data_IF_990289257227
#
_entry.id   IF_990289257227
#
_cell.length_a   1.000
_cell.length_b   1.000
_cell.length_c   1.000
_cell.angle_alpha   90.00
_cell.angle_beta   90.00
_cell.angle_gamma   90.00
#
_symmetry.space_group_name_H-M   'P 1'
#
loop_
_entity.id
_entity.type
_entity.pdbx_description
1 polymer ?
#
# COMPACT_ATOMS: atom_id res chain seq x y z
N UNK A 1 8.28 7.70 34.64
CA UNK A 1 9.05 7.31 33.40
C UNK A 1 9.29 8.44 32.60
N UNK A 2 10.58 8.70 32.19
CA UNK A 2 10.83 10.03 31.97
C UNK A 2 10.75 9.25 30.23
N UNK A 3 10.29 9.89 29.38
CA UNK A 3 10.05 9.81 27.64
C UNK A 3 11.17 10.52 27.21
N UNK A 4 12.36 9.64 26.74
CA UNK A 4 13.35 10.21 25.87
C UNK A 4 13.24 11.37 25.01
N UNK A 5 13.94 12.38 25.10
CA UNK A 5 14.14 13.44 24.11
C UNK A 5 13.63 13.27 22.39
N UNK A 6 12.59 13.94 21.78
CA UNK A 6 12.48 13.94 20.27
C UNK A 6 14.01 14.12 20.08
N UNK A 7 14.43 13.14 18.91
CA UNK A 7 15.42 13.91 18.05
C UNK A 7 15.59 14.93 17.67
N UNK A 8 16.65 15.35 17.16
CA UNK A 8 16.69 16.74 16.29
C UNK A 8 15.88 16.45 14.77
N UNK A 9 16.11 15.58 14.16
CA UNK A 9 16.25 14.77 13.21
C UNK A 9 14.11 14.80 13.16
N UNK A 10 13.70 14.37 14.30
CA UNK A 10 12.05 14.07 14.25
C UNK A 10 11.45 15.84 14.68
N UNK A 11 12.12 16.47 15.37
CA UNK A 11 11.66 18.03 15.67
C UNK A 11 12.01 18.19 14.14
N UNK A 12 12.86 18.54 13.33
CA UNK A 12 13.04 19.37 11.92
C UNK A 12 11.59 18.48 11.17
N UNK A 13 11.44 17.33 11.31
CA UNK A 13 10.56 16.71 10.61
C UNK A 13 9.19 17.32 10.10
N UNK A 14 8.84 17.20 12.27
CA UNK A 14 7.86 17.71 12.59
C UNK A 14 7.59 19.66 12.00
N UNK A 15 8.89 20.53 12.42
CA UNK A 15 8.47 21.74 12.27
C UNK A 15 8.40 21.53 10.33
N UNK A 16 9.27 20.92 9.66
CA UNK A 16 8.62 21.25 8.02
C UNK A 16 7.71 20.67 7.74
N UNK A 17 7.13 19.45 7.85
CA UNK A 17 6.06 18.97 7.89
C UNK A 17 4.84 20.41 8.36
N UNK A 18 4.92 20.81 9.26
CA UNK A 18 3.57 21.56 9.83
C UNK A 18 4.00 23.05 8.63
N UNK A 19 4.85 23.42 8.83
CA UNK A 19 5.34 24.40 7.75
C UNK A 19 5.38 24.28 5.97
N UNK A 20 4.97 23.01 6.05
CA UNK A 20 5.02 22.65 4.49
C UNK A 20 4.70 23.65 3.10
N UNK A 21 3.90 24.72 3.74
CA UNK A 21 3.27 26.01 2.94
C UNK A 21 4.42 26.75 2.41
N UNK A 22 5.48 26.71 3.25
CA UNK A 22 6.87 27.67 2.89
C UNK A 22 8.05 26.91 1.95
N UNK A 23 7.32 26.11 1.84
CA UNK A 23 8.43 25.35 1.00
C UNK A 23 8.19 24.79 -0.19
N UNK A 24 6.42 25.16 -0.39
CA UNK A 24 6.03 24.67 -1.56
C UNK A 24 5.60 26.17 -2.19
N UNK A 25 5.01 25.53 -3.49
CA UNK A 25 3.97 26.76 -4.44
C UNK A 25 3.59 26.30 -5.34
N UNK A 26 2.05 26.51 -5.64
CA UNK A 26 1.72 25.80 -6.18
C UNK A 26 2.03 26.03 -7.92
N UNK A 27 2.25 24.76 -8.86
CA UNK A 27 2.32 24.96 -10.21
C UNK A 27 1.44 26.26 -11.18
N UNK A 28 1.77 27.34 -11.05
CA UNK A 28 0.72 28.30 -12.26
C UNK A 28 0.78 27.86 -13.68
N UNK A 29 -0.15 27.74 -13.95
CA UNK A 29 -0.25 27.24 -15.57
C UNK A 29 0.13 28.18 -16.47
N UNK A 30 1.40 28.63 -16.60
CA UNK A 30 2.07 29.78 -17.10
C UNK A 30 3.06 28.83 -18.48
N UNK A 31 3.43 27.72 -18.16
CA UNK A 31 4.61 26.89 -19.29
C UNK A 31 3.79 26.12 -19.95
N UNK A 32 3.54 27.07 -20.94
CA UNK A 32 3.09 26.65 -22.37
C UNK A 32 4.00 25.23 -22.45
N UNK A 33 3.17 24.19 -23.15
CA UNK A 33 3.69 23.42 -23.53
C UNK A 33 3.00 21.85 -23.02
N UNK A 34 2.48 21.63 -22.30
CA UNK A 34 1.43 20.53 -21.30
C UNK A 34 0.09 20.60 -22.38
N UNK A 35 -0.37 21.12 -23.28
CA UNK A 35 -2.02 21.25 -23.82
C UNK A 35 -2.20 20.01 -24.92
N UNK A 36 -1.20 18.89 -24.90
CA UNK A 36 -1.87 18.07 -25.58
C UNK A 36 -1.95 16.31 -25.04
N UNK A 37 -2.24 16.14 -23.78
CA UNK A 37 -2.83 14.73 -22.98
C UNK A 37 -4.33 15.28 -22.64
N UNK A 38 -5.34 15.74 -23.01
CA UNK A 38 -6.44 15.55 -22.83
C UNK A 38 -6.84 14.42 -22.36
N UNK A 39 -6.85 14.28 -20.92
CA UNK A 39 -7.95 12.94 -20.39
C UNK A 39 -8.46 13.84 -19.55
N UNK A 40 -10.06 13.93 -19.72
CA UNK A 40 -10.92 14.81 -18.81
C UNK A 40 -11.31 14.41 -17.18
N UNK A 41 -9.83 15.22 -16.50
CA UNK A 41 -9.99 15.38 -14.93
C UNK A 41 -9.06 16.74 -14.58
N UNK A 42 -10.35 17.57 -13.98
CA UNK A 42 -9.74 18.98 -13.47
C UNK A 42 -8.71 18.61 -12.70
N UNK A 43 -7.31 19.27 -13.46
CA UNK A 43 -6.18 19.72 -12.91
C UNK A 43 -6.22 20.01 -11.60
N UNK A 44 -5.96 18.98 -10.53
CA UNK A 44 -5.92 19.49 -9.39
C UNK A 44 -4.84 20.63 -8.88
N UNK A 45 -4.44 21.39 -8.32
CA UNK A 45 -3.35 22.00 -8.09
C UNK A 45 -2.03 21.62 -7.35
N UNK A 46 -1.17 21.36 -8.58
CA UNK A 46 0.16 20.52 -8.21
C UNK A 46 0.62 21.23 -7.10
N UNK A 47 1.47 20.97 -6.27
CA UNK A 47 2.45 21.79 -5.68
C UNK A 47 3.89 20.96 -6.45
N UNK A 48 4.97 21.86 -6.03
CA UNK A 48 6.34 21.94 -6.17
C UNK A 48 7.15 22.62 -5.20
N UNK A 49 8.48 22.13 -5.51
CA UNK A 49 9.11 23.20 -4.16
C UNK A 49 9.62 24.15 -4.69
N UNK A 50 9.28 25.17 -4.04
CA UNK A 50 9.88 26.84 -4.32
C UNK A 50 11.42 27.08 -4.90
N UNK A 51 12.40 25.81 -4.14
CA UNK A 51 13.39 26.16 -4.64
C UNK A 51 13.81 24.43 -5.61
N UNK A 52 13.86 24.81 -7.04
CA UNK A 52 13.79 23.73 -7.67
C UNK A 52 15.27 22.92 -7.64
N UNK A 53 16.36 23.11 -6.88
CA UNK A 53 17.30 22.65 -6.43
C UNK A 53 17.42 21.75 -5.24
N UNK A 54 16.21 21.83 -4.59
CA UNK A 54 15.60 20.90 -3.79
C UNK A 54 15.97 19.10 -4.08
N UNK A 55 16.77 18.66 -3.45
CA UNK A 55 16.47 17.31 -3.79
C UNK A 55 16.87 16.61 -2.60
N UNK A 56 15.62 15.80 -1.73
CA UNK A 56 15.18 14.98 -0.51
C UNK A 56 16.42 13.32 -1.23
N UNK A 57 16.91 13.06 -0.61
CA UNK A 57 17.58 11.54 -0.29
C UNK A 57 16.30 10.50 -0.12
N UNK A 58 16.99 9.50 -0.55
CA UNK A 58 15.78 8.62 0.35
C UNK A 58 15.12 8.55 1.32
N UNK A 59 15.68 8.19 2.25
CA UNK A 59 15.46 8.25 3.83
C UNK A 59 14.65 9.69 4.12
N UNK A 60 15.07 10.83 3.84
CA UNK A 60 14.55 11.58 4.81
C UNK A 60 13.25 12.01 3.69
N UNK A 61 13.00 11.53 2.51
CA UNK A 61 11.88 11.87 1.39
C UNK A 61 10.72 10.43 2.51
N UNK A 62 10.86 9.39 2.68
CA UNK A 62 10.22 8.18 3.10
C UNK A 62 9.63 9.14 4.28
N UNK A 63 10.94 9.64 5.13
CA UNK A 63 10.57 10.41 6.60
C UNK A 63 9.86 11.13 6.23
N UNK A 64 9.82 12.50 5.70
CA UNK A 64 8.82 13.05 5.41
C UNK A 64 7.38 12.93 4.57
N UNK A 65 7.48 11.83 3.71
CA UNK A 65 6.21 11.38 3.94
C UNK A 65 5.43 10.59 4.66
N UNK A 66 5.95 9.76 5.25
CA UNK A 66 5.46 9.45 6.88
C UNK A 66 4.86 10.59 7.55
N UNK A 67 5.50 11.41 7.69
CA UNK A 67 5.27 12.12 9.12
C UNK A 67 4.00 13.44 7.95
N UNK A 68 4.22 13.52 6.76
CA UNK A 68 2.62 14.60 6.36
C UNK A 68 1.60 13.70 6.48
N UNK A 69 2.04 12.26 6.20
CA UNK A 69 0.63 11.13 6.33
C UNK A 69 0.38 11.21 7.82
N UNK A 70 1.09 11.23 9.00
CA UNK A 70 0.98 11.51 10.54
C UNK A 70 -0.18 12.35 10.69
N UNK A 71 0.60 13.86 10.36
CA UNK A 71 -0.42 15.02 10.39
C UNK A 71 -1.40 15.19 9.26
N UNK A 72 -2.17 14.17 9.00
CA UNK A 72 -3.30 14.29 8.01
C UNK A 72 -3.35 15.42 6.58
N UNK A 73 -1.83 15.64 5.96
CA UNK A 73 -1.62 16.77 5.39
C UNK A 73 -1.47 15.70 3.63
N UNK A 74 -1.49 14.53 4.01
CA UNK A 74 -1.20 13.93 2.68
C UNK A 74 -2.49 13.96 1.83
N UNK A 75 -2.09 14.62 0.40
CA UNK A 75 -3.59 14.52 -0.43
C UNK A 75 -2.58 14.67 -1.96
N UNK A 76 -3.51 14.75 -3.27
CA UNK A 76 -2.52 14.73 -4.31
C UNK A 76 -1.79 15.68 -4.55
N UNK A 77 -2.02 16.69 -4.13
CA UNK A 77 -1.57 18.27 -4.57
C UNK A 77 -0.44 17.96 -4.08
N UNK A 78 -0.34 17.54 -2.72
CA UNK A 78 1.32 17.51 -1.11
C UNK A 78 1.93 16.42 -2.22
N UNK A 79 1.42 15.29 -2.37
CA UNK A 79 2.36 14.20 -3.41
C UNK A 79 3.20 14.22 -4.14
N UNK A 80 2.64 15.94 -5.13
CA UNK A 80 3.54 15.69 -6.14
C UNK A 80 4.57 16.33 -6.07
N UNK A 81 4.88 16.50 -4.73
CA UNK A 81 6.20 16.85 -4.51
C UNK A 81 7.18 16.56 -4.31
N UNK A 82 6.67 15.17 -4.28
CA UNK A 82 8.00 13.40 -3.90
C UNK A 82 7.88 13.17 -5.44
N UNK A 83 7.83 13.90 -6.32
CA UNK A 83 7.93 13.63 -7.62
C UNK A 83 9.97 12.91 -7.93
N UNK A 84 10.28 12.52 -8.92
CA UNK A 84 11.10 11.67 -9.51
C UNK A 84 12.63 13.32 -9.20
N UNK A 85 12.29 14.59 -9.24
CA UNK A 85 13.19 15.41 -9.77
C UNK A 85 13.54 16.07 -8.48
N UNK A 86 12.50 15.81 -7.36
CA UNK A 86 13.12 16.21 -5.97
C UNK A 86 13.10 15.49 -5.49
N UNK A 87 13.06 14.26 -5.16
CA UNK A 87 12.66 12.99 -4.39
C UNK A 87 13.13 11.33 -4.69
N UNK A 88 13.73 10.57 -4.32
CA UNK A 88 14.06 8.57 -4.09
C UNK A 88 13.11 8.14 -3.88
N UNK A 89 11.90 7.38 -4.04
CA UNK A 89 11.12 6.67 -2.83
C UNK A 89 11.67 4.75 -3.45
N UNK A 90 11.62 4.40 -2.28
CA UNK A 90 11.53 3.22 -2.52
C UNK A 90 10.73 2.09 -1.30
N UNK A 91 10.19 2.97 -0.27
CA UNK A 91 9.43 2.39 0.66
C UNK A 91 8.47 3.83 0.35
N UNK A 92 7.12 3.34 0.44
CA UNK A 92 6.08 4.46 0.10
C UNK A 92 4.65 3.81 1.49
N UNK A 93 4.30 4.51 2.20
CA UNK A 93 3.05 4.32 2.86
C UNK A 93 2.28 5.67 2.71
N UNK A 94 0.29 5.06 2.28
CA UNK A 94 -0.46 5.83 2.10
C UNK A 94 -1.38 5.19 3.28
N UNK A 95 -1.70 5.62 4.02
CA UNK A 95 -3.09 5.21 4.83
C UNK A 95 -3.57 6.20 5.32
N UNK A 96 -5.03 5.15 5.04
CA UNK A 96 -6.13 6.58 5.75
C UNK A 96 -6.63 8.06 5.53
N UNK A 97 -5.91 8.75 4.07
CA UNK A 97 -5.96 9.84 3.54
C UNK A 97 -7.16 9.54 1.72
N UNK A 98 -7.24 11.19 1.78
CA UNK A 98 -7.46 11.49 0.36
C UNK A 98 -6.85 11.04 -0.91
N UNK A 99 -6.11 10.33 -0.97
CA UNK A 99 -5.12 10.50 -2.33
C UNK A 99 -5.97 9.82 -3.65
N UNK A 100 -5.95 10.02 -4.65
CA UNK A 100 -6.49 9.48 -5.87
C UNK A 100 -5.21 9.01 -6.95
N UNK A 101 -5.79 8.04 -7.80
CA UNK A 101 -4.88 7.17 -8.79
C UNK A 101 -4.01 8.11 -9.27
N UNK A 102 -4.57 10.17 -9.41
CA UNK A 102 -3.61 10.98 -9.54
C UNK A 102 -2.55 10.87 -9.37
N UNK A 103 -2.57 11.43 -7.71
CA UNK A 103 -1.90 11.54 -6.71
C UNK A 103 -0.72 10.57 -6.93
N UNK A 104 -1.21 9.01 -6.74
CA UNK A 104 -0.50 8.14 -6.88
C UNK A 104 0.41 7.91 -8.12
N UNK A 105 -0.01 8.40 -9.30
CA UNK A 105 0.72 8.35 -10.54
C UNK A 105 2.58 8.79 -10.42
N UNK A 106 2.59 9.79 -8.91
CA UNK A 106 3.84 9.96 -9.25
C UNK A 106 5.23 8.95 -8.72
N UNK A 107 4.48 7.71 -8.29
CA UNK A 107 5.23 6.26 -7.87
C UNK A 107 5.58 5.99 -9.18
N UNK A 108 5.52 6.00 -10.00
CA UNK A 108 5.81 5.26 -11.51
C UNK A 108 6.97 6.11 -11.66
N UNK A 109 7.52 6.87 -11.51
CA UNK A 109 9.15 7.43 -11.73
C UNK A 109 9.68 7.20 -10.71
N UNK A 110 9.40 5.93 -9.75
CA UNK A 110 9.79 5.83 -8.38
C UNK A 110 10.55 4.30 -8.82
N UNK A 111 11.21 3.47 -8.21
CA UNK A 111 11.90 2.30 -7.93
C UNK A 111 11.30 1.75 -6.48
N UNK A 112 10.07 1.67 -6.16
CA UNK A 112 9.30 1.00 -5.17
C UNK A 112 9.70 -0.25 -4.87
N UNK A 113 10.01 -0.72 -3.79
CA UNK A 113 9.94 -2.34 -3.29
C UNK A 113 9.09 -2.94 -2.47
N UNK A 114 8.60 -1.58 -1.45
CA UNK A 114 7.68 -1.66 -0.44
C UNK A 114 6.65 -0.65 -0.42
N UNK A 115 5.51 -1.33 -0.90
CA UNK A 115 3.99 -0.13 -0.33
C UNK A 115 3.09 -0.84 0.74
N UNK A 116 2.41 0.17 1.19
CA UNK A 116 1.51 0.28 2.24
C UNK A 116 0.46 1.42 1.70
N UNK A 117 -0.48 0.83 1.29
CA UNK A 117 -1.81 1.42 0.83
C UNK A 117 -3.03 0.90 1.80
N UNK A 118 -3.02 1.31 2.63
CA UNK A 118 -4.48 0.77 3.67
C UNK A 118 -5.69 2.21 3.84
N UNK A 119 -6.60 1.12 3.58
CA UNK A 119 -8.14 1.69 4.20
C UNK A 119 -8.31 2.87 2.74
N UNK A 120 -7.78 2.64 1.59
CA UNK A 120 -7.84 3.11 0.08
C UNK A 120 -8.87 3.05 -0.37
N UNK A 121 -10.26 3.59 -0.19
CA UNK A 121 -11.35 2.50 -0.91
C UNK A 121 -11.82 3.64 -2.23
N UNK A 122 -11.39 4.48 -2.20
CA UNK A 122 -11.54 5.43 -3.85
C UNK A 122 -10.45 5.14 -4.80
N UNK A 123 -9.30 3.97 -4.47
CA UNK A 123 -8.72 3.67 -5.52
C UNK A 123 -8.66 1.93 -5.49
N UNK A 124 -8.91 1.30 -6.52
CA UNK A 124 -9.16 -0.20 -6.46
C UNK A 124 -7.48 -0.83 -6.84
N UNK A 125 -7.12 -1.72 -6.00
CA UNK A 125 -6.05 -2.42 -5.95
C UNK A 125 -5.06 -2.64 -7.29
N UNK A 126 -5.74 -3.17 -8.36
CA UNK A 126 -5.34 -3.10 -9.87
C UNK A 126 -5.44 -1.80 -10.11
N UNK A 127 -5.49 -0.61 -9.75
CA UNK A 127 -4.83 0.96 -10.08
C UNK A 127 -4.12 1.39 -9.49
N UNK A 128 -4.23 0.94 -8.17
CA UNK A 128 -2.61 1.35 -7.10
C UNK A 128 -1.75 0.68 -7.97
N UNK A 129 -1.50 -0.34 -8.33
CA UNK A 129 -0.43 -1.01 -8.90
C UNK A 129 0.09 -0.28 -10.42
N UNK A 130 -1.21 -0.11 -11.40
CA UNK A 130 -0.98 0.70 -12.74
C UNK A 130 -0.32 2.34 -12.08
N UNK A 131 -0.29 2.37 -10.98
CA UNK A 131 0.53 3.98 -10.41
C UNK A 131 2.04 3.20 -10.34
N UNK A 132 2.42 2.59 -10.28
CA UNK A 132 3.94 1.65 -10.32
C UNK A 132 4.54 1.94 -11.80
N UNK A 133 5.98 2.10 -11.44
CA UNK A 133 6.75 1.92 -12.73
C UNK A 133 6.95 0.07 -13.30
N UNK A 134 7.08 -0.03 -14.13
CA UNK A 134 7.83 -1.43 -14.70
C UNK A 134 8.71 -2.06 -13.91
N UNK A 135 9.59 -1.47 -13.59
CA UNK A 135 10.47 -2.13 -12.26
C UNK A 135 10.25 -2.17 -11.02
N UNK A 136 8.86 -1.24 -10.79
CA UNK A 136 8.32 -1.51 -9.37
C UNK A 136 7.99 -2.51 -9.71
N UNK A 137 6.98 -2.66 -10.27
CA UNK A 137 5.72 -4.06 -10.16
C UNK A 137 6.85 -5.53 -10.36
N UNK A 138 8.14 -4.85 -11.54
CA UNK A 138 9.03 -6.33 -11.32
C UNK A 138 10.06 -7.03 -9.98
N UNK A 139 10.13 -5.76 -8.97
CA UNK A 139 10.93 -6.06 -8.26
C UNK A 139 10.45 -5.51 -6.46
N UNK A 140 8.89 -5.47 -6.38
CA UNK A 140 8.27 -4.92 -5.24
C UNK A 140 8.58 -6.14 -4.66
N UNK A 141 8.43 -5.95 -2.94
CA UNK A 141 8.74 -7.51 -2.17
C UNK A 141 7.77 -7.30 -1.32
N UNK A 142 7.12 -6.26 -1.00
CA UNK A 142 6.58 -5.91 0.16
C UNK A 142 5.46 -5.39 -0.06
N UNK A 143 4.05 -5.54 0.33
CA UNK A 143 3.32 -5.05 -0.30
C UNK A 143 1.55 -5.11 0.80
N UNK A 144 0.97 -4.41 1.05
CA UNK A 144 -0.05 -4.21 2.37
C UNK A 144 -0.80 -3.38 1.36
N UNK A 145 -2.10 -3.57 1.64
CA UNK A 145 -3.51 -3.29 1.38
C UNK A 145 -4.99 -3.65 1.58
N UNK A 146 -4.00 -3.49 2.86
CA UNK A 146 -5.08 -3.58 4.01
C UNK A 146 -6.60 -3.23 4.21
N UNK A 147 -7.52 -3.40 3.82
CA UNK A 147 -8.91 -2.66 3.77
C UNK A 147 -8.95 -2.05 2.71
N UNK A 148 -8.47 -2.37 1.24
CA UNK A 148 -8.29 -1.89 0.20
C UNK A 148 -9.41 -2.45 -0.86
N UNK A 149 -9.41 -1.66 -2.03
CA UNK A 149 -10.97 -2.93 -2.39
C UNK A 149 -10.12 -3.35 -4.12
N UNK A 150 -10.88 -4.37 -4.24
CA UNK A 150 -10.50 -4.89 -6.23
C UNK A 150 -11.28 -4.44 -6.99
N UNK A 151 -12.71 -4.02 -6.51
CA UNK A 151 -13.50 -3.59 -7.30
C UNK A 151 -13.34 -1.81 -7.73
N UNK A 152 -13.54 -1.69 -9.06
CA UNK A 152 -13.07 -0.30 -9.78
C UNK A 152 -14.10 0.11 -9.49
N UNK A 153 -14.88 1.60 -9.33
CA UNK A 153 -15.48 2.40 -9.79
C UNK A 153 -16.70 1.96 -11.07
N UNK A 154 -15.99 0.78 -11.94
CA UNK A 154 -17.02 0.78 -13.25
C UNK A 154 -17.50 -0.92 -12.77
N UNK A 155 -17.09 -1.55 -11.90
CA UNK A 155 -17.79 -2.79 -11.10
C UNK A 155 -17.18 -3.84 -11.95
N UNK A 156 -16.10 -3.52 -12.91
CA UNK A 156 -15.22 -4.41 -13.59
C UNK A 156 -14.56 -5.21 -13.00
N UNK A 157 -14.47 -6.52 -12.30
CA UNK A 157 -13.25 -7.15 -11.78
C UNK A 157 -12.58 -7.97 -12.68
N UNK A 158 -11.95 -7.82 -13.48
CA UNK A 158 -11.11 -8.99 -14.16
C UNK A 158 -9.59 -8.38 -14.53
N UNK A 159 -8.55 -8.05 -14.13
CA UNK A 159 -7.45 -8.69 -13.91
C UNK A 159 -6.89 -8.97 -12.84
N UNK A 160 -6.54 -10.04 -12.62
CA UNK A 160 -5.77 -9.98 -11.10
C UNK A 160 -4.17 -9.46 -11.33
N UNK A 161 -4.03 -8.26 -11.17
CA UNK A 161 -2.64 -7.74 -11.71
C UNK A 161 -1.73 -7.92 -10.29
N UNK A 162 -1.91 -8.15 -9.37
CA UNK A 162 -1.38 -8.24 -7.61
C UNK A 162 -0.28 -9.79 -8.48
N UNK A 163 -0.79 -10.64 -9.03
CA UNK A 163 0.18 -12.18 -9.71
C UNK A 163 1.04 -11.74 -10.39
N UNK A 164 1.03 -10.54 -11.16
CA UNK A 164 2.19 -10.01 -11.86
C UNK A 164 3.69 -9.61 -10.83
N UNK A 165 2.99 -9.36 -9.63
CA UNK A 165 4.31 -8.64 -8.34
C UNK A 165 4.91 -10.36 -8.35
N UNK A 166 5.83 -10.83 -9.43
CA UNK A 166 6.54 -12.03 -8.87
C UNK A 166 7.43 -11.91 -7.90
N UNK A 167 8.17 -10.93 -7.64
CA UNK A 167 9.26 -11.22 -6.50
C UNK A 167 8.66 -10.86 -5.23
N UNK A 168 7.36 -11.13 -5.08
CA UNK A 168 6.76 -10.57 -4.13
C UNK A 168 6.90 -11.72 -2.79
N UNK A 169 7.47 -10.88 -1.49
CA UNK A 169 7.48 -11.92 -0.43
C UNK A 169 6.68 -11.81 1.17
N UNK A 170 6.25 -10.02 0.93
CA UNK A 170 5.18 -10.37 1.89
C UNK A 170 3.99 -9.52 1.51
N UNK A 171 2.89 -10.47 1.74
CA UNK A 171 1.17 -9.22 0.88
C UNK A 171 0.48 -9.57 2.23
N UNK A 172 -0.10 -8.30 2.43
CA UNK A 172 -1.57 -8.24 3.56
C UNK A 172 -2.34 -7.93 2.44
N UNK A 173 -3.60 -8.70 2.37
CA UNK A 173 -5.02 -8.47 1.93
C UNK A 173 -5.85 -8.57 2.84
N UNK A 174 -5.51 -8.10 4.15
CA UNK A 174 -6.61 -8.10 5.18
C UNK A 174 -7.78 -7.13 5.04
N UNK A 175 -8.95 -7.96 5.03
CA UNK A 175 -10.47 -7.02 5.33
C UNK A 175 -10.54 -6.44 4.07
N UNK A 176 -9.94 -6.91 2.71
CA UNK A 176 -10.59 -6.91 1.05
C UNK A 176 -11.52 -7.78 0.98
N UNK A 177 -12.38 -7.51 -0.27
CA UNK A 177 -13.08 -8.77 -0.97
C UNK A 177 -12.35 -9.38 -1.70
N UNK A 178 -11.12 -10.15 -1.19
CA UNK A 178 -10.46 -11.19 -1.82
C UNK A 178 -11.38 -12.37 -2.12
N UNK A 179 -11.51 -12.70 -3.12
CA UNK A 179 -12.60 -14.19 -3.59
C UNK A 179 -11.37 -14.91 -3.66
N UNK A 180 -12.29 -16.18 -3.95
CA UNK A 180 -11.15 -17.72 -4.01
C UNK A 180 -10.44 -17.89 -5.21
N UNK A 181 -11.12 -17.15 -5.95
CA UNK A 181 -10.30 -17.31 -7.60
C UNK A 181 -9.33 -16.77 -7.74
N UNK A 182 -9.05 -15.47 -7.15
CA UNK A 182 -7.97 -14.74 -7.47
C UNK A 182 -7.15 -15.25 -6.39
N UNK A 183 -7.27 -15.73 -4.68
CA UNK A 183 -6.70 -16.55 -3.92
C UNK A 183 -6.03 -17.77 -4.22
N UNK A 184 -6.74 -18.80 -4.96
CA UNK A 184 -6.14 -19.50 -5.73
C UNK A 184 -5.31 -19.11 -7.24
N UNK A 185 -4.70 -17.80 -7.46
CA UNK A 185 -4.23 -17.07 -8.46
C UNK A 185 -2.64 -16.71 -8.04
N UNK A 186 -3.28 -16.41 -6.60
CA UNK A 186 -2.33 -15.73 -5.51
C UNK A 186 -1.30 -16.89 -5.23
N UNK A 187 -2.05 -18.37 -4.96
CA UNK A 187 -0.85 -19.44 -4.41
C UNK A 187 -0.39 -19.99 -5.51
N UNK A 188 -0.76 -20.01 -6.81
CA UNK A 188 -0.70 -20.79 -7.68
C UNK A 188 1.10 -19.95 -8.69
N UNK A 189 0.47 -18.33 -8.48
CA UNK A 189 1.34 -17.17 -9.35
C UNK A 189 2.81 -16.88 -8.67
N UNK A 190 2.39 -16.21 -6.93
CA UNK A 190 3.33 -15.80 -6.39
C UNK A 190 4.33 -17.06 -5.33
N UNK A 191 5.01 -17.48 -6.17
CA UNK A 191 5.92 -18.28 -5.58
C UNK A 191 7.28 -18.54 -4.79
N UNK A 192 7.31 -17.12 -4.61
CA UNK A 192 8.56 -16.36 -3.82
C UNK A 192 7.51 -16.03 -1.95
N UNK A 193 6.05 -16.13 -2.12
CA UNK A 193 6.02 -15.55 -0.84
C UNK A 193 5.84 -16.01 0.56
N UNK A 194 6.63 -15.62 1.38
CA UNK A 194 6.58 -15.94 2.72
C UNK A 194 5.51 -15.66 3.35
N UNK A 195 4.83 -14.43 3.17
CA UNK A 195 4.39 -13.49 4.70
C UNK A 195 2.78 -13.54 4.06
N UNK A 196 1.72 -13.99 3.82
CA UNK A 196 0.54 -13.88 3.49
C UNK A 196 -0.65 -13.45 4.79
N UNK A 197 -1.00 -12.50 4.39
CA UNK A 197 -2.32 -12.13 5.72
C UNK A 197 -3.84 -12.30 4.95
N UNK A 198 -4.97 -13.05 5.36
CA UNK A 198 -6.11 -12.32 4.22
C UNK A 198 -7.11 -12.83 5.22
N UNK A 199 -6.73 -12.35 6.35
CA UNK A 199 -8.43 -11.98 7.34
C UNK A 199 -9.30 -11.28 6.98
N UNK A 200 -10.23 -11.62 7.35
CA UNK A 200 -11.63 -11.00 7.42
C UNK A 200 -11.98 -10.61 5.52
N UNK A 201 -11.37 -11.79 4.64
CA UNK A 201 -11.60 -12.19 3.36
C UNK A 201 -13.10 -13.21 3.56
N UNK A 202 -13.64 -13.27 2.50
CA UNK A 202 -14.54 -14.64 2.33
C UNK A 202 -13.93 -15.57 1.66
N UNK A 203 -12.87 -15.90 1.49
CA UNK A 203 -12.00 -17.24 0.85
C UNK A 203 -12.35 -17.97 2.03
N UNK A 204 -12.60 -19.07 1.76
CA UNK A 204 -13.10 -20.38 2.56
C UNK A 204 -11.96 -21.22 2.76
N UNK A 205 -11.96 -21.78 1.13
CA UNK A 205 -11.26 -23.51 1.13
C UNK A 205 -9.77 -22.58 0.97
N UNK A 206 -9.02 -23.28 1.83
CA UNK A 206 -7.28 -23.29 2.20
C UNK A 206 -6.77 -23.79 1.49
N UNK A 207 -6.80 -25.09 0.74
CA UNK A 207 -6.01 -25.66 0.05
C UNK A 207 -4.97 -25.17 -0.84
N UNK A 208 -5.59 -24.12 -1.49
CA UNK A 208 -4.55 -23.70 -2.68
C UNK A 208 -2.61 -22.80 -1.64
N UNK A 209 -3.09 -23.02 -0.64
CA UNK A 209 -2.01 -22.78 0.06
C UNK A 209 -0.95 -23.61 0.27
N UNK A 210 -1.31 -25.25 -0.59
CA UNK A 210 -0.51 -25.97 -0.21
C UNK A 210 0.54 -25.92 -1.58
N UNK A 211 0.17 -24.96 -2.30
CA UNK A 211 1.24 -24.07 -3.43
C UNK A 211 2.73 -23.78 -2.87
N UNK A 212 2.12 -22.88 -1.91
CA UNK A 212 3.10 -21.94 -1.03
C UNK A 212 3.92 -23.10 -0.19
N UNK A 213 3.59 -24.01 0.23
CA UNK A 213 4.15 -24.76 2.05
C UNK A 213 5.73 -24.70 1.54
N UNK A 214 6.60 -24.67 0.30
CA UNK A 214 7.81 -24.35 1.10
C UNK A 214 8.57 -23.47 1.57
N UNK A 215 7.68 -22.16 1.02
CA UNK A 215 8.15 -20.95 1.02
C UNK A 215 7.44 -19.96 2.24
N UNK A 216 6.25 -20.28 2.63
CA UNK A 216 5.28 -19.64 3.29
C UNK A 216 5.92 -19.86 4.98
N UNK A 217 6.19 -18.80 5.70
CA UNK A 217 6.75 -19.02 6.89
C UNK A 217 5.61 -17.98 8.17
N UNK A 218 4.65 -17.32 7.24
CA UNK A 218 3.77 -16.62 8.37
C UNK A 218 2.21 -16.43 7.91
N UNK A 219 1.31 -16.70 8.52
CA UNK A 219 -0.48 -16.81 7.77
C UNK A 219 -1.24 -15.89 8.64
N UNK A 220 -1.81 -14.98 8.39
CA UNK A 220 -2.64 -14.11 8.79
C UNK A 220 -4.77 -15.14 8.43
N UNK A 221 -4.52 -15.12 9.46
CA UNK A 221 -6.02 -15.80 9.14
C UNK A 221 -7.17 -16.00 10.59
N UNK A 222 -7.67 -14.54 10.14
CA UNK A 222 -8.94 -14.28 11.26
C UNK A 222 -10.44 -14.47 10.85
N UNK A 223 -10.82 -14.72 10.58
CA UNK A 223 -12.55 -15.31 10.11
C UNK A 223 -13.07 -13.96 10.93
N UNK A 224 -13.89 -13.04 10.10
CA UNK A 224 -15.11 -12.27 10.97
C UNK A 224 -16.18 -13.81 11.33
N UNK A 225 -16.30 -13.86 12.43
CA UNK A 225 -17.77 -14.68 12.96
C UNK A 225 -18.50 -15.53 11.78
N UNK A 226 -18.63 -16.85 11.28
CA UNK A 226 -19.41 -17.41 10.98
C UNK A 226 -18.63 -19.06 10.95
N UNK A 227 -18.81 -19.53 12.31
CA UNK A 227 -19.55 -20.90 11.92
C UNK A 227 -18.60 -22.41 11.14
N UNK A 228 -17.44 -22.16 10.55
CA UNK A 228 -16.72 -22.83 10.03
C UNK A 228 -16.40 -23.77 10.45
N UNK A 229 -16.12 -25.39 10.88
CA UNK A 229 -15.73 -25.93 11.53
C UNK A 229 -14.72 -26.87 10.42
N UNK A 230 -14.81 -26.67 9.10
CA UNK A 230 -13.59 -27.38 8.94
C UNK A 230 -12.63 -26.35 8.47
N UNK A 231 -12.72 -25.20 8.92
CA UNK A 231 -10.79 -24.82 9.15
C UNK A 231 -10.40 -24.86 9.91
N UNK A 232 -10.56 -25.74 11.32
CA UNK A 232 -10.15 -26.15 12.49
C UNK A 232 -9.24 -27.49 11.89
N UNK A 233 -9.45 -28.09 10.96
CA UNK A 233 -8.55 -29.34 10.53
C UNK A 233 -7.72 -28.91 9.19
N UNK A 234 -8.25 -28.12 8.40
CA UNK A 234 -6.67 -27.35 8.06
C UNK A 234 -5.40 -26.14 8.72
N UNK A 235 -6.09 -25.84 9.75
CA UNK A 235 -5.27 -25.44 11.16
C UNK A 235 -4.42 -26.54 11.62
N UNK A 236 -4.39 -27.55 11.84
CA UNK A 236 -3.68 -28.79 12.49
C UNK A 236 -2.46 -29.23 11.35
N UNK A 237 -3.05 -29.15 10.12
CA UNK A 237 -2.29 -29.83 9.12
C UNK A 237 -1.36 -28.36 8.89
N UNK A 238 -1.15 -26.86 8.60
CA UNK A 238 -0.67 -26.04 9.02
C UNK A 238 0.35 -25.47 9.90
N UNK A 239 -0.32 -26.09 11.48
CA UNK A 239 0.68 -25.85 12.69
C UNK A 239 1.88 -26.80 12.83
N UNK A 240 1.92 -27.79 11.93
CA UNK A 240 3.19 -28.59 12.28
C UNK A 240 4.67 -27.78 11.17
N UNK A 241 4.31 -26.72 10.82
CA UNK A 241 5.07 -26.75 9.45
C UNK A 241 4.97 -24.43 9.65
N UNK A 242 4.32 -23.65 10.38
CA UNK A 242 3.61 -23.08 10.16
C UNK A 242 4.08 -22.11 12.02
N UNK A 243 5.33 -21.15 12.09
CA UNK A 243 5.13 -20.49 13.64
C UNK A 243 4.55 -19.23 13.44
N UNK A 244 4.00 -19.06 14.24
CA UNK A 244 2.96 -17.63 14.69
C UNK A 244 1.32 -17.40 13.66
N UNK A 245 0.30 -18.34 13.49
CA UNK A 245 -0.61 -18.43 13.64
C UNK A 245 -1.72 -17.20 14.91
N UNK A 246 -1.58 -15.85 14.76
CA UNK A 246 -1.62 -14.91 15.74
C UNK A 246 -3.56 -15.26 15.58
N UNK A 247 -4.07 -16.42 15.94
CA UNK A 247 -5.84 -16.29 15.82
C UNK A 247 -6.23 -15.09 16.73
N UNK A 248 -7.08 -13.88 16.67
CA UNK A 248 -7.62 -13.37 17.46
C UNK A 248 -8.60 -13.84 17.32
N UNK A 249 -8.91 -14.32 18.66
CA UNK A 249 -10.58 -15.01 18.97
C UNK A 249 -11.00 -13.81 19.73
N UNK A 250 -11.53 -12.79 19.48
CA UNK A 250 -12.32 -11.96 19.78
C UNK A 250 -13.14 -12.30 20.87
N UNK A 251 -13.16 -13.01 22.07
CA UNK A 251 -14.33 -13.16 22.68
C UNK A 251 -14.49 -11.63 23.81
N UNK A 252 -14.93 -10.65 23.40
CA UNK A 252 -15.32 -10.00 24.19
C UNK A 252 -17.07 -9.54 24.21
N UNK A 253 -17.69 -10.22 24.92
CA UNK A 253 -19.25 -10.03 24.80
C UNK A 253 -19.53 -8.42 25.54
N UNK A 254 -20.10 -7.92 24.63
CA UNK A 254 -21.22 -6.82 24.85
C UNK A 254 -22.29 -7.30 26.34
N UNK A 255 -21.86 -6.83 27.64
CA UNK A 255 -22.50 -6.63 28.67
C UNK A 255 -21.73 -5.47 29.61
#
# INVERSE_FOLDING_TARGET
MFKSPQSLEELCLDGIAENIELYVEPVSKKTSWCIYLDSEERPERKYVFRDPGIFLIQQISEKLLSKLLEKGLLCDAILHIFSEQNTKLRSVRVANCKVSEYGLKILNNHKITELECINLRNISIPNIIDCLSDWSQANIVNVNFTRCTFIDTSRHSYMVKIVNLKNLRSLNLSYTELNQHCFTMICTDLQHLEKLDISGTPVKNLTPLLGLCKQIKSIGLAFSNQGDKHVLSLYKVYRQSIFDVQASASHSFIC
#
